data_IF_346903213846
#
_entry.id   IF_346903213846
#
_cell.length_a   1.000
_cell.length_b   1.000
_cell.length_c   1.000
_cell.angle_alpha   90.00
_cell.angle_beta   90.00
_cell.angle_gamma   90.00
#
_symmetry.space_group_name_H-M   'P 1'
#
loop_
_entity.id
_entity.type
_entity.pdbx_description
1 polymer ?
#
# COMPACT_ATOMS: atom_id res chain seq x y z
N UNK A 1 6.66 5.34 -10.91
CA UNK A 1 8.01 5.13 -10.80
C UNK A 1 8.79 5.34 -9.91
N UNK A 2 9.25 4.58 -8.97
CA UNK A 2 9.87 4.66 -7.50
C UNK A 2 10.80 4.88 -7.54
N UNK A 3 11.81 6.09 -7.07
CA UNK A 3 13.26 6.55 -6.46
C UNK A 3 13.05 6.60 -5.13
N UNK A 4 14.11 6.17 -4.26
CA UNK A 4 14.51 6.23 -3.09
C UNK A 4 16.00 6.67 -2.94
N UNK A 5 16.59 7.86 -2.56
CA UNK A 5 18.10 8.17 -2.35
C UNK A 5 17.90 8.30 -1.02
N UNK A 6 19.42 7.77 -0.63
CA UNK A 6 19.79 7.88 0.43
C UNK A 6 18.75 7.83 1.57
N UNK A 7 17.74 7.30 1.84
CA UNK A 7 16.88 7.47 2.78
C UNK A 7 16.91 6.68 4.07
N UNK A 8 17.66 7.49 5.09
CA UNK A 8 18.04 6.81 6.49
C UNK A 8 16.62 7.29 7.45
N UNK A 9 16.44 6.83 8.15
CA UNK A 9 15.40 6.09 8.62
C UNK A 9 14.93 5.19 10.05
N UNK A 10 14.35 5.73 11.26
CA UNK A 10 14.62 4.73 12.73
C UNK A 10 13.21 5.02 13.25
N UNK A 11 13.44 4.20 14.19
CA UNK A 11 12.94 4.13 15.34
C UNK A 11 12.90 3.84 17.25
N UNK A 12 12.21 5.16 18.17
CA UNK A 12 13.10 5.07 18.83
C UNK A 12 14.58 5.34 19.28
N UNK A 13 14.44 6.12 18.37
CA UNK A 13 16.36 6.76 18.31
C UNK A 13 17.00 5.52 17.36
N UNK A 14 16.55 4.82 17.40
CA UNK A 14 17.46 3.52 16.74
C UNK A 14 17.61 3.40 15.33
N UNK A 15 18.61 3.93 14.99
CA UNK A 15 18.90 4.05 13.17
C UNK A 15 18.57 2.52 12.72
N UNK A 16 17.47 2.48 11.55
CA UNK A 16 17.12 1.26 10.81
C UNK A 16 17.66 0.84 9.65
N UNK A 17 17.39 2.25 8.71
CA UNK A 17 17.37 2.40 7.80
C UNK A 17 18.90 3.32 7.46
N UNK A 18 20.05 2.68 6.52
CA UNK A 18 21.43 3.69 6.84
C UNK A 18 21.82 4.37 5.71
N UNK A 19 21.10 4.84 4.76
CA UNK A 19 21.28 5.27 3.28
C UNK A 19 20.58 4.55 2.27
N UNK A 20 19.24 3.50 2.04
CA UNK A 20 19.05 3.14 1.19
C UNK A 20 18.96 4.27 -0.07
N UNK A 21 19.20 3.46 -1.04
CA UNK A 21 19.28 3.63 -2.92
C UNK A 21 18.34 2.53 -3.20
N UNK A 22 17.17 3.14 -4.01
CA UNK A 22 16.59 2.00 -5.16
C UNK A 22 15.88 2.96 -6.12
N UNK A 23 15.63 2.33 -7.12
CA UNK A 23 15.13 3.06 -8.09
C UNK A 23 13.81 1.47 -8.66
N UNK A 24 12.97 1.76 -9.08
CA UNK A 24 11.92 1.16 -9.52
C UNK A 24 11.32 1.70 -11.11
N UNK A 25 11.32 1.09 -12.18
CA UNK A 25 10.89 1.54 -12.80
C UNK A 25 9.21 0.68 -13.10
N UNK A 26 8.30 1.08 -13.79
CA UNK A 26 7.41 0.60 -14.15
C UNK A 26 7.01 -0.68 -14.92
N UNK A 27 6.71 -1.51 -14.56
CA UNK A 27 6.72 -2.89 -15.24
C UNK A 27 7.63 -3.27 -14.68
N UNK A 28 9.17 -3.08 -13.96
CA UNK A 28 9.99 -4.34 -12.98
C UNK A 28 9.10 -4.62 -11.78
N UNK A 29 9.96 -5.99 -11.26
CA UNK A 29 9.59 -6.66 -10.09
C UNK A 29 11.35 -6.39 -9.63
N UNK A 30 11.01 -6.52 -8.12
CA UNK A 30 12.34 -6.45 -7.45
C UNK A 30 12.37 -6.69 -6.11
N UNK A 31 13.18 -7.74 -5.74
CA UNK A 31 12.89 -8.74 -4.72
C UNK A 31 13.98 -7.63 -3.52
N UNK A 32 14.04 -7.91 -2.82
CA UNK A 32 14.64 -7.40 -1.37
C UNK A 32 14.73 -8.14 -0.61
N UNK A 33 16.34 -8.46 -0.45
CA UNK A 33 16.37 -9.87 0.23
C UNK A 33 17.68 -9.41 1.37
N UNK A 34 17.67 -10.16 2.56
CA UNK A 34 18.48 -9.79 3.56
C UNK A 34 17.90 -10.78 5.06
N UNK A 35 19.11 -10.68 5.92
CA UNK A 35 18.77 -11.50 7.15
C UNK A 35 17.49 -11.21 7.83
N UNK A 36 17.22 -11.13 9.19
CA UNK A 36 16.10 -10.79 10.31
C UNK A 36 16.73 -9.48 10.65
N UNK A 37 16.10 -8.39 10.48
CA UNK A 37 16.66 -7.25 11.15
C UNK A 37 17.19 -6.32 10.59
N UNK A 38 17.44 -6.45 8.86
CA UNK A 38 17.81 -6.09 8.01
C UNK A 38 17.23 -4.42 7.67
N UNK A 39 15.97 -4.57 8.20
CA UNK A 39 14.94 -3.26 7.64
C UNK A 39 14.10 -3.53 6.70
N UNK A 40 14.09 -4.64 5.90
CA UNK A 40 13.07 -4.72 5.11
C UNK A 40 11.45 -4.35 5.04
N UNK A 41 11.06 -4.81 6.21
CA UNK A 41 9.98 -4.55 6.74
C UNK A 41 9.61 -3.32 7.29
N UNK A 42 10.72 -3.08 7.83
CA UNK A 42 10.46 -1.11 8.03
C UNK A 42 10.87 -0.18 7.04
N UNK A 43 11.58 -0.38 5.51
CA UNK A 43 11.02 0.13 4.45
C UNK A 43 9.87 0.33 3.67
N UNK A 44 9.69 -1.45 3.80
CA UNK A 44 7.95 -1.08 3.32
C UNK A 44 7.11 -1.01 3.97
N UNK A 45 6.92 -0.73 5.42
CA UNK A 45 5.98 0.26 6.34
C UNK A 45 6.16 1.47 6.13
N UNK A 46 7.03 1.96 6.14
CA UNK A 46 7.74 3.51 5.96
C UNK A 46 6.79 4.06 4.82
N UNK A 47 7.50 3.10 3.17
CA UNK A 47 6.80 3.59 2.19
C UNK A 47 5.51 3.73 2.26
N UNK A 48 4.55 2.94 3.14
CA UNK A 48 3.13 3.10 3.17
C UNK A 48 2.99 4.21 4.06
N UNK A 49 3.56 4.70 4.60
CA UNK A 49 2.95 6.10 5.39
C UNK A 49 2.66 5.59 6.84
N UNK A 50 3.34 4.65 7.44
CA UNK A 50 3.17 3.80 8.55
C UNK A 50 3.80 5.10 9.73
N UNK A 51 2.79 4.95 10.70
CA UNK A 51 3.47 6.09 11.90
C UNK A 51 4.29 5.13 12.57
N UNK A 52 5.03 6.18 13.42
CA UNK A 52 6.20 5.65 14.59
C UNK A 52 7.79 5.68 13.48
N UNK A 53 7.57 6.21 12.49
CA UNK A 53 9.21 5.84 11.92
C UNK A 53 9.73 7.56 12.24
N UNK A 54 10.86 7.48 12.42
CA UNK A 54 11.98 9.34 12.38
C UNK A 54 12.39 8.90 10.99
N UNK A 55 12.06 9.36 10.10
CA UNK A 55 12.94 9.86 8.74
C UNK A 55 13.91 10.79 9.04
N UNK A 56 15.23 10.81 9.12
CA UNK A 56 16.78 11.29 9.07
C UNK A 56 17.43 12.15 7.59
N UNK A 57 17.02 11.67 6.92
CA UNK A 57 17.47 11.68 5.80
C UNK A 57 16.70 11.12 4.76
N UNK A 58 17.10 12.00 3.25
CA UNK A 58 17.12 11.36 1.73
C UNK A 58 15.99 11.91 1.72
N UNK A 59 15.46 11.39 0.40
CA UNK A 59 13.71 11.34 -0.38
C UNK A 59 13.60 10.41 -1.01
N UNK A 60 12.16 10.10 -1.23
CA UNK A 60 11.42 9.03 -1.53
C UNK A 60 10.69 9.82 -2.65
N UNK A 61 10.83 9.84 -4.01
CA UNK A 61 9.98 10.17 -5.48
C UNK A 61 9.02 8.91 -5.73
N UNK A 62 7.51 8.95 -6.06
CA UNK A 62 6.80 7.89 -6.24
C UNK A 62 6.18 8.90 -7.81
N UNK A 63 6.05 8.84 -8.93
CA UNK A 63 5.65 9.39 -10.24
C UNK A 63 5.90 10.97 -10.11
N UNK A 64 7.17 11.19 -9.40
CA UNK A 64 7.26 12.23 -9.44
C UNK A 64 7.19 13.54 -8.16
N UNK A 65 6.08 12.89 -7.41
CA UNK A 65 5.75 13.30 -6.22
C UNK A 65 6.67 13.15 -5.16
N UNK A 66 6.49 13.86 -4.26
CA UNK A 66 7.41 13.35 -3.16
C UNK A 66 6.68 12.70 -1.91
N UNK A 67 6.67 11.04 -1.94
CA UNK A 67 6.08 10.30 -1.16
C UNK A 67 5.75 10.13 0.56
N UNK A 68 7.29 11.29 0.83
CA UNK A 68 6.95 10.95 2.26
C UNK A 68 6.52 12.57 2.68
N UNK A 69 5.69 13.60 2.20
CA UNK A 69 4.96 14.26 2.13
C UNK A 69 3.66 13.66 2.36
N UNK A 70 3.05 12.73 1.41
CA UNK A 70 1.66 12.18 1.69
C UNK A 70 1.53 11.73 2.44
N UNK A 71 0.17 11.44 2.99
CA UNK A 71 -0.32 10.74 3.95
C UNK A 71 -0.80 8.89 3.42
N UNK A 72 -1.03 8.53 4.56
CA UNK A 72 -1.57 6.73 4.29
C UNK A 72 -2.32 6.43 2.73
N UNK A 73 -3.22 7.76 3.17
CA UNK A 73 -4.40 7.28 2.40
C UNK A 73 -4.25 7.73 0.95
N UNK A 74 -3.70 8.78 1.10
CA UNK A 74 -2.94 9.73 -0.35
C UNK A 74 -2.26 8.99 -0.97
N UNK A 75 -1.31 8.16 -0.43
CA UNK A 75 -0.21 7.23 -1.11
C UNK A 75 -1.10 6.10 -1.87
N UNK A 76 -1.95 5.47 -0.70
CA UNK A 76 -3.20 4.30 -1.66
C UNK A 76 -3.64 5.22 -2.74
N UNK A 77 -3.91 6.72 -2.89
CA UNK A 77 -5.08 6.92 -4.14
C UNK A 77 -4.14 7.24 -5.05
N UNK A 78 -2.68 7.43 -4.92
CA UNK A 78 -1.88 7.65 -6.19
C UNK A 78 -1.61 5.80 -6.72
N UNK A 79 -2.17 4.59 -6.15
CA UNK A 79 -1.79 3.45 -6.40
C UNK A 79 -0.31 2.72 -5.86
N UNK A 80 -0.07 3.55 -4.46
CA UNK A 80 0.92 2.73 -3.69
C UNK A 80 0.28 1.86 -2.32
N UNK A 81 0.68 0.67 -3.17
CA UNK A 81 -0.07 -0.27 -1.98
C UNK A 81 0.78 -1.85 -1.51
N UNK A 82 0.30 -1.65 0.05
CA UNK A 82 0.96 -2.52 0.39
C UNK A 82 0.13 -3.90 1.23
N UNK A 83 0.76 -5.06 0.62
CA UNK A 83 0.17 -6.49 0.86
C UNK A 83 0.89 -6.44 2.40
N UNK A 84 0.24 -6.74 3.65
CA UNK A 84 0.67 -6.87 4.80
C UNK A 84 0.52 -8.51 5.11
N UNK A 85 2.14 -8.59 5.81
CA UNK A 85 2.53 -10.00 6.15
C UNK A 85 1.90 -10.79 7.15
N UNK A 86 1.06 -10.27 7.30
CA UNK A 86 -0.28 -10.76 8.08
C UNK A 86 -1.45 -10.20 8.59
N UNK A 87 -2.88 -10.46 7.60
CA UNK A 87 -4.01 -9.89 7.58
C UNK A 87 -4.54 -9.72 8.79
N UNK A 88 -5.37 -8.20 8.96
CA UNK A 88 -5.47 -7.27 10.55
C UNK A 88 -6.80 -8.05 9.78
N UNK A 89 -7.77 -8.57 10.79
CA UNK A 89 -9.18 -8.59 10.83
C UNK A 89 -9.63 -7.41 11.58
N UNK A 90 -10.79 -6.90 11.16
CA UNK A 90 -11.36 -5.70 11.47
C UNK A 90 -12.88 -6.69 11.86
N UNK A 91 -12.93 -6.83 13.18
CA UNK A 91 -14.11 -7.42 13.47
C UNK A 91 -15.93 -6.32 13.00
N UNK A 92 -16.60 -6.81 12.78
CA UNK A 92 -17.88 -6.62 12.70
C UNK A 92 -18.42 -6.02 11.16
N UNK A 93 -16.54 -5.90 10.11
CA UNK A 93 -17.05 -5.19 8.79
C UNK A 93 -17.15 -5.98 7.98
N UNK A 94 -17.95 -6.00 7.07
CA UNK A 94 -18.03 -6.84 6.07
C UNK A 94 -17.20 -6.33 4.73
N UNK A 95 -17.03 -7.45 4.39
CA UNK A 95 -15.77 -7.48 3.33
C UNK A 95 -16.06 -6.89 2.36
N UNK A 96 -17.43 -6.80 1.70
CA UNK A 96 -17.95 -6.46 0.25
C UNK A 96 -18.16 -5.23 0.49
N UNK A 97 -18.69 -4.58 1.51
CA UNK A 97 -18.81 -3.11 2.23
C UNK A 97 -17.34 -2.46 2.51
N UNK A 98 -16.56 -2.96 3.06
CA UNK A 98 -15.16 -2.57 2.96
C UNK A 98 -14.45 -2.16 1.82
N UNK A 99 -14.46 -3.12 0.66
CA UNK A 99 -14.07 -3.22 -0.17
C UNK A 99 -14.41 -2.17 -1.20
N UNK A 100 -15.76 -1.96 -1.08
CA UNK A 100 -16.54 -1.35 -1.71
C UNK A 100 -16.11 0.30 -1.75
N UNK A 101 -16.40 0.51 -0.10
CA UNK A 101 -15.85 1.99 0.38
C UNK A 101 -14.07 2.14 0.03
N UNK A 102 -13.23 1.30 -0.01
CA UNK A 102 -12.25 1.94 -0.26
C UNK A 102 -12.39 1.61 -1.97
N UNK A 103 -12.81 0.94 -2.86
CA UNK A 103 -12.80 1.52 -4.59
C UNK A 103 -13.49 2.60 -4.64
N UNK A 104 -14.57 3.27 -3.82
CA UNK A 104 -15.40 4.60 -4.09
C UNK A 104 -14.13 5.84 -3.91
N UNK A 105 -13.51 5.17 -2.84
CA UNK A 105 -12.45 6.66 -2.34
C UNK A 105 -11.89 6.40 -3.20
N UNK A 106 -11.18 5.52 -4.10
CA UNK A 106 -9.74 5.65 -4.95
C UNK A 106 -10.58 6.22 -6.73
N UNK A 107 -12.02 5.95 -6.51
CA UNK A 107 -12.73 6.77 -7.64
C UNK A 107 -13.08 8.30 -7.34
N UNK A 108 -13.73 8.71 -6.30
CA UNK A 108 -13.77 9.77 -6.06
C UNK A 108 -12.31 11.02 -6.31
N UNK A 109 -11.35 10.20 -5.57
CA UNK A 109 -10.13 10.95 -6.05
C UNK A 109 -9.60 10.94 -7.37
N UNK A 110 -9.96 10.16 -7.97
CA UNK A 110 -9.58 10.66 -9.39
C UNK A 110 -10.83 10.81 -10.37
N UNK A 111 -11.84 11.63 -9.49
CA UNK A 111 -13.26 12.39 -10.01
C UNK A 111 -13.85 11.43 -10.61
N UNK A 112 -13.92 10.56 -10.29
CA UNK A 112 -15.08 9.28 -11.09
C UNK A 112 -16.18 8.68 -9.87
N UNK A 113 -17.28 8.75 -10.77
CA UNK A 113 -18.42 8.62 -10.17
C UNK A 113 -18.30 7.08 -9.26
N UNK A 114 -18.81 7.10 -8.18
CA UNK A 114 -19.27 6.15 -7.59
C UNK A 114 -19.56 4.91 -8.29
N UNK A 115 -19.19 3.67 -8.13
CA UNK A 115 -20.02 2.43 -8.23
C UNK A 115 -21.40 1.94 -7.29
N UNK A 116 -22.41 2.12 -7.96
CA UNK A 116 -23.30 1.62 -7.22
C UNK A 116 -23.22 0.11 -6.82
N UNK A 117 -24.17 -0.18 -5.69
CA UNK A 117 -23.81 -1.68 -4.78
C UNK A 117 -23.95 -2.90 -6.64
N UNK A 118 -24.97 -2.60 -6.95
CA UNK A 118 -25.00 -3.81 -7.81
C UNK A 118 -23.70 -3.50 -9.39
N UNK A 119 -22.78 -2.73 -9.72
CA UNK A 119 -22.21 -2.24 -10.36
C UNK A 119 -20.27 -2.96 -9.45
N UNK A 120 -20.60 -2.32 -8.62
CA UNK A 120 -19.17 -3.12 -8.04
C UNK A 120 -19.59 -4.73 -7.23
N UNK A 121 -20.64 -5.51 -7.03
CA UNK A 121 -20.67 -6.95 -7.49
C UNK A 121 -20.28 -7.49 -8.19
N UNK A 122 -20.69 -6.90 -9.63
CA UNK A 122 -20.28 -7.16 -11.14
C UNK A 122 -19.27 -7.44 -10.85
N UNK A 123 -18.30 -6.12 -10.92
CA UNK A 123 -16.24 -6.04 -10.67
C UNK A 123 -15.81 -6.97 -10.02
N UNK A 124 -16.30 -7.12 -8.49
CA UNK A 124 -15.72 -8.19 -7.79
C UNK A 124 -15.97 -9.48 -8.45
N UNK A 125 -17.08 -9.71 -8.58
CA UNK A 125 -16.92 -11.33 -9.09
C UNK A 125 -16.56 -11.44 -10.62
N UNK A 126 -16.03 -10.34 -11.20
CA UNK A 126 -14.86 -10.68 -12.54
C UNK A 126 -13.71 -10.60 -11.68
N UNK A 127 -13.29 -10.03 -11.11
CA UNK A 127 -12.10 -9.89 -10.07
C UNK A 127 -11.98 -11.21 -9.34
N UNK A 128 -13.07 -12.04 -8.90
CA UNK A 128 -12.66 -13.07 -8.10
C UNK A 128 -12.64 -14.08 -8.70
N UNK A 129 -13.22 -14.29 -10.56
CA UNK A 129 -12.86 -15.26 -11.14
C UNK A 129 -11.74 -15.43 -11.75
N UNK A 130 -11.19 -13.99 -12.35
CA UNK A 130 -9.39 -13.71 -12.75
C UNK A 130 -8.94 -14.34 -11.92
N UNK A 131 -8.48 -14.50 -10.20
CA UNK A 131 -8.02 -14.60 -9.48
C UNK A 131 -8.15 -16.10 -8.96
N UNK A 132 -8.94 -16.84 -9.73
CA UNK A 132 -9.61 -18.18 -9.10
C UNK A 132 -9.72 -18.47 -8.16
N UNK A 133 -10.19 -17.39 -7.01
CA UNK A 133 -11.24 -17.34 -5.45
C UNK A 133 -12.52 -17.99 -5.27
N UNK A 134 -12.65 -18.56 -4.33
CA UNK A 134 -14.19 -19.30 -3.78
C UNK A 134 -14.84 -18.13 -3.83
N UNK A 135 -16.11 -17.78 -4.18
CA UNK A 135 -17.11 -16.62 -3.76
C UNK A 135 -17.89 -16.63 -2.87
N UNK A 136 -17.67 -17.89 -2.23
CA UNK A 136 -17.73 -17.84 -0.06
C UNK A 136 -16.89 -16.64 0.32
N UNK A 137 -15.96 -16.34 -0.41
CA UNK A 137 -14.90 -15.15 0.37
C UNK A 137 -15.84 -13.93 0.28
N UNK A 138 -16.92 -13.94 -0.58
CA UNK A 138 -17.58 -12.16 -0.43
C UNK A 138 -18.33 -12.42 0.61
N UNK A 139 -19.19 -13.26 1.22
CA UNK A 139 -19.78 -13.25 2.43
C UNK A 139 -19.48 -13.37 3.66
N UNK A 140 -18.42 -13.49 4.28
CA UNK A 140 -17.41 -13.35 4.84
C UNK A 140 -18.18 -11.55 5.64
N UNK A 141 -17.94 -12.36 6.64
CA UNK A 141 -17.95 -10.62 8.19
C UNK A 141 -16.56 -11.00 9.11
#
# INVERSE_FOLDING_TARGET
MLEIQNLKAGVEGKAILKGVNLSINAGEVHAIMGPNGSGKSTLAQLLAGREGYNISGGSVSYDGQDLLELSPEERVCEGFFLAFQYPVEIPGVNTTYFLRAAVNALREHRGEAELSAVDFLKLMREKIQLLELDESLLKRS
#
